data_IF_292256674090
#
_entry.id   IF_292256674090
#
_cell.length_a   1.000
_cell.length_b   1.000
_cell.length_c   1.000
_cell.angle_alpha   90.00
_cell.angle_beta   90.00
_cell.angle_gamma   90.00
#
_symmetry.space_group_name_H-M   'P 1'
#
loop_
_entity.id
_entity.type
_entity.pdbx_description
1 polymer ?
#
# COMPACT_ATOMS: atom_id res chain seq x y z
N UNK A 1 3.04 -0.60 -21.10
CA UNK A 1 1.85 -0.01 -20.76
C UNK A 1 1.74 0.30 -19.29
N UNK A 2 1.31 1.80 -19.04
CA UNK A 2 1.07 2.13 -17.76
C UNK A 2 0.00 1.17 -16.80
N UNK A 3 0.68 0.08 -15.71
CA UNK A 3 -0.24 -0.31 -14.94
C UNK A 3 -0.49 0.53 -14.09
N UNK A 4 -1.61 1.33 -14.23
CA UNK A 4 -2.30 1.93 -13.80
C UNK A 4 -3.58 1.36 -12.94
N UNK A 5 -3.35 1.49 -11.44
CA UNK A 5 -4.04 0.54 -10.42
C UNK A 5 -5.17 1.25 -10.54
N UNK A 6 -7.04 0.98 -11.02
CA UNK A 6 -8.07 1.74 -10.99
C UNK A 6 -8.21 1.38 -9.26
N UNK A 7 -8.22 2.80 -8.73
CA UNK A 7 -8.98 2.01 -6.99
C UNK A 7 -10.59 1.86 -7.16
N UNK A 8 -10.71 0.68 -6.57
CA UNK A 8 -12.02 0.17 -6.74
C UNK A 8 -13.30 0.86 -6.01
N UNK A 9 -14.43 0.83 -6.72
CA UNK A 9 -15.48 1.57 -6.22
C UNK A 9 -15.72 1.43 -4.63
N UNK A 10 -15.67 -0.10 -4.17
CA UNK A 10 -16.16 -0.11 -2.79
C UNK A 10 -14.67 0.08 -2.02
N UNK A 11 -14.06 0.68 -2.71
CA UNK A 11 -12.59 1.29 -1.69
C UNK A 11 -13.40 2.03 -1.05
N UNK A 12 -13.09 2.31 0.33
CA UNK A 12 -13.08 3.40 0.96
C UNK A 12 -11.38 3.42 2.41
N UNK A 13 -12.17 4.52 3.19
CA UNK A 13 -11.27 5.04 3.75
C UNK A 13 -11.27 4.01 5.04
N UNK A 14 -10.20 3.54 5.25
CA UNK A 14 -10.11 2.49 6.75
C UNK A 14 -10.51 3.79 8.15
N UNK A 15 -10.41 2.96 9.31
CA UNK A 15 -10.42 3.52 10.61
C UNK A 15 -9.58 4.13 10.86
N UNK A 16 -9.49 5.03 11.72
CA UNK A 16 -8.53 5.86 12.23
C UNK A 16 -7.74 5.07 12.96
N UNK A 17 -6.25 5.41 12.70
CA UNK A 17 -4.82 4.46 13.67
C UNK A 17 -4.49 3.15 13.17
N UNK A 18 -5.35 2.64 11.68
CA UNK A 18 -4.73 1.90 10.75
C UNK A 18 -3.22 2.22 10.18
N UNK A 19 -2.45 1.11 10.69
CA UNK A 19 -0.78 1.45 10.45
C UNK A 19 -0.21 0.06 10.16
N UNK A 20 0.70 0.06 9.30
CA UNK A 20 1.62 -1.00 8.85
C UNK A 20 2.74 -1.08 9.53
N UNK A 21 3.50 -1.76 10.46
CA UNK A 21 4.36 -2.01 10.82
C UNK A 21 5.71 -2.08 10.65
N UNK A 22 6.80 -2.16 9.98
CA UNK A 22 7.42 -2.15 9.20
C UNK A 22 8.71 -2.77 9.63
N UNK A 23 9.11 -4.07 9.72
CA UNK A 23 10.03 -4.83 10.22
C UNK A 23 11.14 -5.06 9.55
N UNK A 24 12.32 -5.47 9.91
CA UNK A 24 13.56 -5.41 9.04
C UNK A 24 14.23 -6.62 10.65
N UNK A 25 14.04 -7.95 10.08
CA UNK A 25 13.70 -8.66 11.08
C UNK A 25 12.92 -8.87 12.49
N UNK A 26 13.42 -8.82 13.35
CA UNK A 26 12.89 -8.70 15.07
C UNK A 26 12.65 -7.00 15.03
N UNK A 27 13.13 -6.67 14.43
CA UNK A 27 13.10 -5.02 14.47
C UNK A 27 12.61 -4.19 14.07
N UNK A 28 11.72 -3.50 14.79
CA UNK A 28 10.51 -2.71 14.23
C UNK A 28 11.43 -1.04 13.54
N UNK A 29 11.71 -0.96 12.37
CA UNK A 29 12.44 0.47 11.90
C UNK A 29 11.20 1.38 11.66
N UNK A 30 9.69 1.11 10.89
CA UNK A 30 8.76 2.26 11.24
C UNK A 30 7.53 1.76 10.71
N UNK A 31 6.73 3.18 10.96
CA UNK A 31 5.44 2.90 11.06
C UNK A 31 4.33 4.02 10.09
N UNK A 32 4.03 3.19 9.04
CA UNK A 32 3.32 3.38 8.27
C UNK A 32 2.13 3.84 8.36
N UNK A 33 1.20 4.92 8.60
CA UNK A 33 -0.60 5.25 8.85
C UNK A 33 -0.99 5.58 7.44
N UNK A 34 -1.63 4.61 7.45
CA UNK A 34 -2.54 4.06 6.37
C UNK A 34 -4.19 4.02 6.47
N UNK A 35 -4.65 5.47 7.29
CA UNK A 35 -5.53 5.70 7.26
C UNK A 35 -5.89 7.07 7.08
N UNK A 36 -5.80 7.95 5.77
CA UNK A 36 -6.10 8.45 4.94
C UNK A 36 -6.08 8.54 3.93
N UNK A 37 -5.76 7.85 3.71
CA UNK A 37 -6.45 6.99 1.88
C UNK A 37 -7.16 5.78 1.86
N UNK A 38 -7.87 5.62 0.95
CA UNK A 38 -8.50 4.26 0.38
C UNK A 38 -7.52 3.31 -0.21
N UNK A 39 -6.62 3.83 -0.52
CA UNK A 39 -5.64 3.42 -1.57
C UNK A 39 -4.32 3.75 -1.22
N UNK A 40 -2.86 2.71 -0.93
CA UNK A 40 -1.47 3.37 -0.93
C UNK A 40 -1.08 2.46 -1.86
N UNK A 41 -0.23 2.83 -2.55
CA UNK A 41 0.46 1.99 -3.39
C UNK A 41 2.20 1.96 -3.05
N UNK A 42 2.51 0.89 -3.00
CA UNK A 42 4.09 0.23 -3.04
C UNK A 42 5.01 0.17 -3.70
N UNK A 43 6.60 0.69 -4.41
CA UNK A 43 7.25 0.15 -5.07
C UNK A 43 8.64 1.18 -5.00
N UNK A 44 9.11 1.14 -5.94
CA UNK A 44 10.50 2.11 -5.92
C UNK A 44 10.59 3.24 -6.42
N UNK A 45 9.62 3.54 -7.24
CA UNK A 45 9.68 4.79 -7.30
C UNK A 45 8.51 5.67 -6.96
N UNK A 46 9.27 6.69 -6.25
CA UNK A 46 9.02 7.71 -5.69
C UNK A 46 7.44 8.60 -5.92
N UNK A 47 7.44 9.02 -6.89
CA UNK A 47 6.51 9.43 -8.00
C UNK A 47 5.35 8.84 -8.35
N UNK A 48 4.59 7.56 -8.43
CA UNK A 48 4.37 7.17 -8.68
C UNK A 48 3.51 6.24 -6.83
N UNK A 49 4.31 5.67 -6.06
CA UNK A 49 3.89 5.38 -4.87
C UNK A 49 4.22 6.08 -3.41
N UNK A 50 3.19 6.17 -3.09
CA UNK A 50 3.18 6.54 -1.57
C UNK A 50 3.86 5.68 -0.70
N UNK A 51 4.02 5.05 -0.76
CA UNK A 51 5.55 4.61 0.18
C UNK A 51 6.89 4.05 -0.53
N UNK A 52 7.53 4.68 -0.90
CA UNK A 52 8.84 4.46 -1.44
C UNK A 52 9.59 2.79 -0.73
N UNK A 53 9.62 2.12 -1.67
CA UNK A 53 10.63 1.18 -0.83
C UNK A 53 11.71 0.22 -1.71
N UNK A 54 13.05 0.93 -0.80
CA UNK A 54 14.20 0.93 -1.53
C UNK A 54 14.48 -0.72 -1.53
N UNK A 55 14.34 -1.22 -1.91
CA UNK A 55 14.55 -3.17 -2.57
C UNK A 55 14.97 -3.05 -3.80
N UNK A 56 16.34 -4.20 -4.63
CA UNK A 56 16.13 -4.41 -5.33
C UNK A 56 14.91 -5.52 -6.14
N UNK A 57 14.63 -6.47 -5.22
CA UNK A 57 13.72 -7.32 -5.37
C UNK A 57 11.92 -6.09 -6.38
N UNK A 58 11.72 -5.67 -6.03
CA UNK A 58 10.70 -4.57 -5.90
C UNK A 58 10.22 -4.01 -7.05
N UNK A 59 9.41 -4.06 -7.74
CA UNK A 59 8.97 -3.22 -9.23
C UNK A 59 8.90 -1.52 -8.99
N UNK A 60 8.81 -0.99 -9.76
CA UNK A 60 8.64 0.73 -9.91
C UNK A 60 6.88 0.62 -9.41
N UNK A 61 6.07 0.18 -9.40
CA UNK A 61 5.08 0.00 -8.73
C UNK A 61 4.83 -1.61 -8.43
N UNK A 62 4.66 -1.86 -7.07
CA UNK A 62 4.53 -3.45 -6.95
C UNK A 62 3.75 -4.33 -6.30
N UNK A 63 2.83 -3.28 -5.57
CA UNK A 63 1.90 -3.98 -5.02
C UNK A 63 0.46 -2.61 -4.45
N UNK A 64 -0.77 -2.48 -4.11
CA UNK A 64 -1.54 -1.86 -4.15
C UNK A 64 -2.41 -2.37 -2.62
N UNK A 65 -2.59 -1.43 -1.59
CA UNK A 65 -2.83 -1.71 -0.16
C UNK A 65 -4.53 -0.53 -0.62
N UNK A 66 -5.61 -1.37 -0.71
CA UNK A 66 -7.05 -1.33 -0.50
C UNK A 66 -8.01 -1.54 0.62
N UNK A 67 -8.61 -0.65 1.06
CA UNK A 67 -9.23 -1.06 2.22
C UNK A 67 -10.81 -0.94 1.91
N UNK A 68 -11.44 -2.12 2.11
CA UNK A 68 -12.89 -2.35 1.58
C UNK A 68 -14.20 -1.68 2.72
N UNK A 69 -14.59 -0.80 2.57
CA UNK A 69 -15.64 -0.42 3.78
C UNK A 69 -16.87 -0.66 4.17
N UNK A 70 -17.37 -1.60 2.95
CA UNK A 70 -18.52 -2.50 3.46
C UNK A 70 -18.01 -3.97 4.35
N UNK A 71 -17.17 -4.21 3.97
CA UNK A 71 -16.32 -5.78 4.62
C UNK A 71 -15.59 -5.60 5.32
N UNK A 72 -15.20 -4.24 5.90
CA UNK A 72 -13.85 -3.35 7.01
C UNK A 72 -12.88 -4.71 7.04
N UNK A 73 -12.20 -4.73 5.89
CA UNK A 73 -11.07 -4.91 5.94
C UNK A 73 -10.54 -4.53 4.89
N UNK A 74 -9.00 -5.05 5.11
CA UNK A 74 -7.83 -4.53 3.74
C UNK A 74 -7.42 -5.65 3.24
N UNK A 75 -7.08 -5.53 1.67
CA UNK A 75 -6.56 -6.19 0.75
C UNK A 75 -5.37 -5.58 -0.14
N UNK A 76 -4.52 -6.66 0.07
CA UNK A 76 -2.65 -6.36 -0.70
C UNK A 76 -3.26 -7.00 -2.30
N UNK A 77 -2.69 -5.91 -3.15
CA UNK A 77 -2.99 -6.74 -4.31
C UNK A 77 -1.33 -6.49 -4.97
N UNK A 78 -1.54 -7.52 -5.63
CA UNK A 78 -0.08 -7.86 -6.74
C UNK A 78 -0.42 -6.78 -7.88
N UNK A 79 0.03 -5.87 -8.06
CA UNK A 79 0.57 -5.34 -9.27
C UNK A 79 0.84 -5.97 -10.81
N UNK A 80 1.46 -7.31 -10.36
CA UNK A 80 2.26 -8.17 -11.74
C UNK A 80 3.32 -7.64 -11.54
N UNK A 81 4.41 -8.06 -10.10
CA UNK A 81 5.89 -7.12 -9.41
C UNK A 81 6.91 -8.56 -10.67
#
# INVERSE_FOLDING_TARGET
MANHYEVPNWAGKPPTGLHLDVLKGDKLIQKLMIDEKKCYLFGRNPQMNDFCIDHASCSRVHAAFVYHKHLNRAFLVDLGS
#
